data_IF_825061915941
#
_entry.id   IF_825061915941
#
_cell.length_a   1.000
_cell.length_b   1.000
_cell.length_c   1.000
_cell.angle_alpha   90.00
_cell.angle_beta   90.00
_cell.angle_gamma   90.00
#
_symmetry.space_group_name_H-M   'P 1'
#
loop_
_entity.id
_entity.type
_entity.pdbx_description
1 polymer ?
#
# COMPACT_ATOMS: atom_id res chain seq x y z
N UNK A 1 -13.79 -4.22 -3.76
CA UNK A 1 -13.72 -3.09 -3.76
C UNK A 1 -14.20 -1.83 -2.68
N UNK A 2 -15.44 -2.03 -2.72
CA UNK A 2 -15.89 -1.22 -1.59
C UNK A 2 -15.39 -1.24 -0.34
N UNK A 3 -15.12 -2.51 0.17
CA UNK A 3 -14.83 -2.88 1.11
C UNK A 3 -13.59 -2.38 1.76
N UNK A 4 -12.33 -2.26 1.07
CA UNK A 4 -11.12 -2.56 0.64
C UNK A 4 -11.01 -0.61 1.08
N UNK A 5 -12.03 0.41 0.31
CA UNK A 5 -11.65 1.53 0.50
C UNK A 5 -12.55 2.01 1.93
N UNK A 6 -13.18 1.27 2.33
CA UNK A 6 -13.57 1.76 3.50
C UNK A 6 -12.95 1.44 4.79
N UNK A 7 -11.85 0.09 4.66
CA UNK A 7 -10.85 -0.24 5.00
C UNK A 7 -9.71 0.95 5.10
N UNK A 8 -9.02 1.10 3.90
CA UNK A 8 -8.30 2.68 3.90
C UNK A 8 -8.79 3.63 4.33
N UNK A 9 -9.80 4.53 4.36
CA UNK A 9 -10.83 5.02 4.54
C UNK A 9 -10.68 5.54 6.78
N UNK A 10 -11.30 4.13 6.90
CA UNK A 10 -11.37 4.10 8.01
C UNK A 10 -10.32 3.83 9.15
N UNK A 11 -9.20 2.91 8.75
CA UNK A 11 -7.69 2.49 9.29
C UNK A 11 -6.29 3.54 8.61
N UNK A 12 -6.19 3.18 7.74
CA UNK A 12 -4.81 3.54 6.76
C UNK A 12 -4.86 5.16 6.96
N UNK A 13 -6.22 5.96 7.22
CA UNK A 13 -5.95 7.24 6.69
C UNK A 13 -5.73 8.25 7.44
N UNK A 14 -6.09 7.73 9.15
CA UNK A 14 -5.70 8.23 10.70
C UNK A 14 -4.43 8.10 10.47
N UNK A 15 -4.12 6.60 10.42
CA UNK A 15 -2.73 6.33 10.48
C UNK A 15 -1.76 7.22 9.65
N UNK A 16 -2.07 7.58 8.40
CA UNK A 16 -1.05 8.39 7.85
C UNK A 16 -1.06 9.81 8.38
N UNK A 17 -2.02 10.15 9.12
CA UNK A 17 -2.47 11.38 9.58
C UNK A 17 -1.75 11.64 11.24
N UNK A 18 -1.27 10.55 11.81
CA UNK A 18 -0.68 10.04 12.91
C UNK A 18 0.60 10.15 13.39
N UNK A 19 1.16 10.61 14.56
CA UNK A 19 2.64 10.56 15.08
C UNK A 19 3.35 8.74 14.60
N UNK A 20 2.75 7.90 13.80
CA UNK A 20 3.28 6.72 13.39
C UNK A 20 3.05 6.78 11.84
N UNK A 21 2.97 7.93 11.38
CA UNK A 21 2.88 7.70 9.84
C UNK A 21 4.38 7.42 9.16
N UNK A 22 4.08 6.76 8.04
CA UNK A 22 5.35 6.30 7.32
C UNK A 22 4.85 5.92 6.12
N UNK A 23 5.81 6.19 5.07
CA UNK A 23 5.52 5.28 3.51
C UNK A 23 5.53 4.05 3.83
N UNK A 24 4.89 3.66 2.55
CA UNK A 24 4.52 1.88 2.58
C UNK A 24 5.67 1.34 2.37
N UNK A 25 6.69 2.03 2.13
CA UNK A 25 8.32 1.21 2.15
C UNK A 25 9.19 2.00 3.10
N UNK A 26 9.15 1.36 4.80
CA UNK A 26 9.83 2.25 5.69
C UNK A 26 11.16 2.37 5.25
N UNK A 27 12.00 3.47 5.72
CA UNK A 27 13.01 4.15 5.65
C UNK A 27 14.04 3.55 6.46
N UNK A 28 13.45 3.64 7.90
CA UNK A 28 14.05 3.54 9.42
C UNK A 28 13.00 2.62 10.39
N UNK A 29 13.56 2.04 10.91
CA UNK A 29 13.40 1.28 12.08
C UNK A 29 13.58 0.95 13.24
N UNK A 30 12.99 0.95 14.53
CA UNK A 30 13.89 0.43 15.54
C UNK A 30 13.53 -1.26 15.91
N UNK A 31 12.36 -1.72 15.58
CA UNK A 31 11.44 -3.00 15.48
C UNK A 31 10.71 -3.33 14.14
N UNK A 32 11.08 -4.08 13.72
CA UNK A 32 10.55 -4.65 12.21
C UNK A 32 8.65 -4.86 11.95
N UNK A 33 8.60 -5.38 13.54
CA UNK A 33 7.27 -6.05 13.95
C UNK A 33 6.17 -4.75 13.85
N UNK A 34 6.45 -3.79 14.32
CA UNK A 34 5.80 -2.61 14.24
C UNK A 34 5.36 -1.80 12.71
N UNK A 35 5.69 -2.73 11.62
CA UNK A 35 5.34 -2.23 10.30
C UNK A 35 4.80 -3.05 9.58
N UNK A 36 4.14 -4.08 10.23
CA UNK A 36 2.69 -5.00 9.73
C UNK A 36 1.77 -3.42 10.30
N UNK A 37 1.36 -2.87 9.04
CA UNK A 37 0.27 -1.82 9.42
C UNK A 37 -0.74 -1.75 8.09
N UNK A 38 -1.52 -0.97 8.50
CA UNK A 38 -2.63 -0.48 7.18
C UNK A 38 -1.95 0.03 6.10
N UNK A 39 -0.64 0.67 6.68
CA UNK A 39 0.02 1.94 5.43
C UNK A 39 0.68 0.85 4.53
N UNK A 40 1.42 -0.30 5.12
CA UNK A 40 2.24 -1.18 4.18
C UNK A 40 1.73 -2.21 3.21
N UNK A 41 0.48 -3.03 4.37
CA UNK A 41 -0.29 -4.05 3.42
C UNK A 41 -1.52 -2.81 2.39
N UNK A 42 -2.53 -1.94 2.94
CA UNK A 42 -3.43 -1.56 2.10
C UNK A 42 -3.13 -0.54 1.36
N UNK A 43 -2.67 0.37 1.93
CA UNK A 43 -2.22 1.64 0.98
C UNK A 43 -1.20 1.12 -0.34
N UNK A 44 0.12 -0.26 0.21
CA UNK A 44 0.61 -0.43 -0.52
C UNK A 44 0.11 -1.08 -1.77
N UNK A 45 -1.41 -1.89 -1.48
CA UNK A 45 -1.80 -2.65 -2.37
C UNK A 45 -2.61 -1.65 -3.16
N UNK A 46 -3.02 -0.56 -3.05
CA UNK A 46 -3.50 0.66 -3.61
C UNK A 46 -2.58 1.17 -4.60
N UNK A 47 -1.13 0.95 -4.31
CA UNK A 47 -0.08 1.29 -4.87
C UNK A 47 0.38 0.84 -6.20
N UNK A 48 0.45 -0.42 -6.09
CA UNK A 48 -0.03 -1.25 -7.02
C UNK A 48 -1.06 -1.56 -7.94
N UNK A 49 -1.97 -1.20 -7.80
CA UNK A 49 -3.31 -1.05 -8.59
C UNK A 49 -3.01 0.04 -9.01
N UNK A 50 -2.63 1.35 -8.85
CA UNK A 50 -1.94 2.46 -9.78
C UNK A 50 -1.28 2.25 -10.86
N UNK A 51 -0.17 1.22 -10.19
CA UNK A 51 0.57 0.73 -11.26
C UNK A 51 0.05 0.12 -12.68
N UNK A 52 -1.05 -0.77 -12.17
CA UNK A 52 -2.00 -1.58 -12.80
C UNK A 52 -2.80 -0.90 -13.81
N UNK A 53 -3.56 0.48 -13.32
CA UNK A 53 -4.25 1.01 -13.87
C UNK A 53 -3.33 2.08 -14.98
N UNK A 54 -2.51 2.85 -14.24
CA UNK A 54 -1.22 3.38 -14.93
C UNK A 54 -1.26 2.45 -16.79
N UNK A 55 -0.40 1.51 -16.58
CA UNK A 55 0.01 0.52 -17.44
C UNK A 55 -0.87 -0.07 -18.20
N UNK A 56 -1.91 -0.44 -17.62
CA UNK A 56 -3.04 -0.89 -18.50
C UNK A 56 -2.37 -2.90 -17.70
N UNK A 57 -3.97 -3.79 -18.26
CA UNK A 57 -3.97 -5.23 -17.71
C UNK A 57 -2.76 -5.84 -18.17
N UNK A 58 -2.38 -5.77 -19.72
CA UNK A 58 -1.81 -6.07 -20.47
C UNK A 58 0.12 -6.18 -19.99
N UNK A 59 0.21 -4.60 -20.30
CA UNK A 59 1.66 -4.52 -19.38
C UNK A 59 1.82 -5.11 -18.14
N UNK A 60 0.90 -4.62 -17.13
CA UNK A 60 1.63 -4.70 -15.80
C UNK A 60 1.24 -6.61 -15.86
N UNK A 61 0.79 -7.07 -16.56
CA UNK A 61 0.74 -8.89 -16.46
C UNK A 61 2.55 -9.40 -17.14
N UNK A 62 2.95 -8.53 -18.49
CA UNK A 62 4.20 -8.96 -18.87
C UNK A 62 5.28 -8.38 -17.76
N UNK A 63 4.98 -7.45 -17.14
CA UNK A 63 6.22 -6.44 -16.16
C UNK A 63 6.05 -8.04 -14.73
N UNK A 64 5.06 -8.35 -14.35
CA UNK A 64 4.63 -9.78 -13.54
C UNK A 64 5.29 -11.03 -13.77
N UNK A 65 5.70 -11.62 -15.19
CA UNK A 65 6.37 -12.20 -15.75
C UNK A 65 8.18 -12.18 -16.05
N UNK A 66 7.93 -10.68 -16.07
CA UNK A 66 9.77 -10.35 -15.66
C UNK A 66 10.22 -10.13 -14.90
N UNK A 67 9.20 -10.33 -13.49
CA UNK A 67 10.26 -9.75 -11.99
C UNK A 67 10.31 -11.31 -11.26
#
# INVERSE_FOLDING_TARGET
RIAEVRTLRAHQFPEDQGPLAHPVRPRRYREINNFYTATVYEKGSEVVRMIRTILGADVFRAGMDLY
#
